data_IF_848642997490
#
_entry.id   IF_848642997490
#
_cell.length_a   1.000
_cell.length_b   1.000
_cell.length_c   1.000
_cell.angle_alpha   90.00
_cell.angle_beta   90.00
_cell.angle_gamma   90.00
#
_symmetry.space_group_name_H-M   'P 1'
#
loop_
_entity.id
_entity.type
_entity.pdbx_description
1 polymer ?
#
# COMPACT_ATOMS: atom_id res chain seq x y z
N UNK A 1 -4.99 1.44 -5.39
CA UNK A 1 -4.12 1.75 -3.88
C UNK A 1 -3.42 0.47 -4.18
N UNK A 2 -2.25 0.84 -4.61
CA UNK A 2 -1.14 -0.72 -5.36
C UNK A 2 -1.00 -1.54 -3.96
N UNK A 3 -0.89 -1.67 -3.14
CA UNK A 3 -1.17 -3.06 -2.02
C UNK A 3 -1.89 -3.89 -2.91
N UNK A 4 -3.37 -3.50 -3.05
CA UNK A 4 -4.53 -4.48 -3.15
C UNK A 4 -4.30 -4.23 -4.66
N UNK A 5 -3.97 -3.60 -6.11
CA UNK A 5 -3.97 -3.63 -7.39
C UNK A 5 -2.97 -5.09 -7.43
N UNK A 6 -1.61 -4.44 -6.96
CA UNK A 6 -0.68 -5.27 -7.37
C UNK A 6 -1.08 -6.26 -6.40
N UNK A 7 -1.14 -6.56 -5.53
CA UNK A 7 -0.96 -7.77 -4.08
C UNK A 7 -2.00 -8.70 -4.85
N UNK A 8 -2.70 -8.55 -5.50
CA UNK A 8 -3.85 -9.82 -5.75
C UNK A 8 -3.39 -10.97 -6.69
N UNK A 9 -1.91 -10.04 -7.94
CA UNK A 9 -1.29 -10.77 -8.67
C UNK A 9 0.13 -11.29 -7.99
N UNK A 10 0.60 -10.62 -7.02
CA UNK A 10 1.56 -11.68 -6.27
C UNK A 10 1.15 -12.57 -5.23
N UNK A 11 -0.09 -12.32 -4.62
CA UNK A 11 -0.72 -13.33 -4.04
C UNK A 11 -1.05 -14.45 -4.80
N UNK A 12 -1.67 -14.26 -5.91
CA UNK A 12 -1.66 -15.37 -7.34
C UNK A 12 -0.71 -16.36 -7.37
N UNK A 13 0.63 -15.40 -8.06
CA UNK A 13 1.84 -15.83 -8.13
C UNK A 13 2.71 -16.74 -7.19
N UNK A 14 2.31 -16.24 -5.97
CA UNK A 14 3.14 -16.74 -4.67
C UNK A 14 2.55 -17.89 -4.39
N UNK A 15 0.91 -18.33 -4.34
CA UNK A 15 0.37 -19.39 -3.84
C UNK A 15 0.39 -20.28 -4.88
N UNK A 16 0.34 -19.57 -6.42
CA UNK A 16 0.52 -20.90 -7.60
C UNK A 16 1.81 -21.50 -7.69
N UNK A 17 3.37 -20.92 -7.00
CA UNK A 17 4.57 -21.52 -6.58
C UNK A 17 4.17 -22.62 -5.97
N UNK A 18 3.80 -22.24 -4.84
CA UNK A 18 3.57 -23.00 -4.07
C UNK A 18 2.55 -24.33 -4.09
N UNK A 19 1.84 -24.53 -4.72
CA UNK A 19 1.32 -25.61 -4.92
C UNK A 19 1.76 -25.76 -6.27
N UNK A 20 2.60 -26.13 -6.92
CA UNK A 20 3.78 -26.57 -8.18
C UNK A 20 2.48 -26.45 -9.51
N UNK A 21 2.15 -25.13 -9.56
CA UNK A 21 1.09 -25.16 -10.35
C UNK A 21 2.58 -24.71 -11.71
N UNK A 22 2.34 -25.77 -13.14
CA UNK A 22 3.03 -25.82 -14.09
C UNK A 22 2.67 -23.59 -15.10
N UNK A 23 3.67 -23.54 -15.61
CA UNK A 23 3.68 -21.99 -16.39
C UNK A 23 2.56 -21.57 -16.70
N UNK A 24 2.07 -22.61 -17.71
CA UNK A 24 0.93 -22.38 -18.09
C UNK A 24 -0.53 -21.80 -16.86
N UNK A 25 -0.65 -22.54 -15.88
CA UNK A 25 -1.50 -22.79 -14.98
C UNK A 25 -1.12 -21.51 -14.31
N UNK A 26 0.14 -20.89 -13.85
CA UNK A 26 0.67 -20.01 -13.33
C UNK A 26 -0.01 -18.73 -14.04
N UNK A 27 0.49 -18.46 -15.48
CA UNK A 27 0.03 -17.46 -16.49
C UNK A 27 -1.98 -17.41 -16.11
N UNK A 28 -2.33 -18.71 -16.40
CA UNK A 28 -3.66 -18.60 -16.34
C UNK A 28 -4.48 -18.06 -14.93
N UNK A 29 -3.55 -18.57 -13.55
CA UNK A 29 -3.98 -17.71 -12.28
C UNK A 29 -3.41 -16.21 -11.86
N UNK A 30 -2.32 -15.36 -13.16
CA UNK A 30 -2.34 -14.17 -13.15
C UNK A 30 -2.98 -13.31 -13.99
N UNK A 31 -3.94 -14.22 -14.58
CA UNK A 31 -5.08 -13.30 -15.99
C UNK A 31 -6.30 -13.34 -14.63
N UNK A 32 -7.04 -14.39 -14.15
CA UNK A 32 -7.49 -14.82 -13.46
C UNK A 32 -7.85 -13.34 -11.99
N UNK A 33 -6.36 -13.38 -12.18
CA UNK A 33 -6.15 -12.14 -10.72
C UNK A 33 -5.93 -11.28 -10.94
N UNK A 34 -5.74 -10.61 -12.46
CA UNK A 34 -5.75 -9.12 -12.48
C UNK A 34 -7.17 -8.74 -13.12
N UNK A 35 -7.61 -9.68 -13.42
CA UNK A 35 -9.15 -9.32 -13.43
C UNK A 35 -9.89 -8.90 -12.02
N UNK A 36 -9.09 -9.22 -11.11
CA UNK A 36 -10.28 -8.89 -9.71
C UNK A 36 -9.08 -7.68 -9.43
N UNK A 37 -7.85 -7.17 -9.59
CA UNK A 37 -7.44 -5.88 -8.92
C UNK A 37 -8.18 -4.81 -8.71
N UNK A 38 -8.46 -4.22 -7.51
CA UNK A 38 -9.66 -3.38 -7.03
C UNK A 38 -8.81 -2.89 -5.94
N UNK A 39 -8.90 -1.61 -5.29
CA UNK A 39 -8.68 -0.88 -4.07
C UNK A 39 -8.73 0.27 -4.55
N UNK A 40 -9.58 1.69 -3.46
CA UNK A 40 -9.26 2.81 -3.75
C UNK A 40 -8.38 3.19 -2.77
N UNK A 41 -8.17 4.68 -3.31
CA UNK A 41 -6.61 5.27 -1.89
C UNK A 41 -7.99 6.32 -1.58
N UNK A 42 -9.62 6.24 -1.92
CA UNK A 42 -10.35 7.32 -1.03
C UNK A 42 -10.49 6.44 0.48
N UNK A 43 -10.45 5.12 0.91
CA UNK A 43 -11.24 4.49 1.89
C UNK A 43 -9.23 4.43 2.77
N UNK A 44 -8.42 4.97 1.91
CA UNK A 44 -7.21 5.59 3.43
C UNK A 44 -7.92 6.17 4.65
N UNK A 45 -7.75 5.33 6.09
CA UNK A 45 -8.09 6.26 7.03
C UNK A 45 -9.67 5.42 7.71
N UNK A 46 -10.19 4.86 6.91
CA UNK A 46 -10.86 4.01 7.55
C UNK A 46 -10.98 2.70 7.48
N UNK A 47 -12.06 2.00 7.99
CA UNK A 47 -11.74 0.02 7.75
C UNK A 47 -11.67 -0.31 6.75
N UNK A 48 -12.03 0.16 5.99
CA UNK A 48 -12.90 -0.20 4.31
C UNK A 48 -11.24 -0.65 3.87
N UNK A 49 -10.23 0.38 4.38
CA UNK A 49 -8.81 0.12 3.49
C UNK A 49 -8.47 -1.40 3.87
N UNK A 50 -8.50 -1.82 4.82
CA UNK A 50 -8.13 -3.23 5.51
C UNK A 50 -8.78 -4.50 4.27
N UNK A 51 -10.28 -4.04 3.94
CA UNK A 51 -10.80 -5.82 3.45
C UNK A 51 -10.30 -5.43 2.29
N UNK A 52 -9.78 -4.27 1.80
CA UNK A 52 -8.92 -4.64 -0.21
C UNK A 52 -7.83 -4.88 -0.06
N UNK A 53 -6.89 -4.81 1.36
CA UNK A 53 -5.28 -6.31 1.35
C UNK A 53 -6.20 -7.37 1.35
N UNK A 54 -7.08 -7.70 2.38
CA UNK A 54 -7.49 -8.98 2.84
C UNK A 54 -7.80 -9.34 1.21
N UNK A 55 -9.18 -8.71 0.33
CA UNK A 55 -9.58 -9.17 -0.80
C UNK A 55 -8.63 -9.47 -1.92
N UNK A 56 -7.48 -8.87 -1.71
CA UNK A 56 -6.39 -9.06 -2.61
C UNK A 56 -5.63 -10.79 -2.39
N UNK A 57 -5.49 -10.74 -0.80
CA UNK A 57 -4.69 -12.10 -0.62
C UNK A 57 -5.75 -13.33 -0.83
N UNK A 58 -6.95 -12.84 -0.28
CA UNK A 58 -8.14 -14.08 -1.04
C UNK A 58 -8.50 -14.39 -2.39
N UNK A 59 -8.76 -13.20 -2.96
CA UNK A 59 -8.65 -13.49 -4.86
C UNK A 59 -7.60 -14.13 -5.23
N UNK A 60 -6.29 -13.97 -4.80
CA UNK A 60 -5.48 -14.19 -5.28
C UNK A 60 -5.24 -15.70 -5.05
N UNK A 61 -5.15 -15.94 -3.85
CA UNK A 61 -5.32 -17.84 -3.45
C UNK A 61 -6.81 -18.25 -4.36
N UNK A 62 -7.83 -17.65 -4.60
CA UNK A 62 -9.14 -18.21 -5.23
C UNK A 62 -8.59 -17.83 -6.92
N UNK A 63 -7.67 -17.16 -7.30
CA UNK A 63 -7.26 -17.17 -8.86
C UNK A 63 -6.27 -18.51 -9.11
N UNK A 64 -5.04 -18.84 -8.17
CA UNK A 64 -4.37 -20.18 -8.16
C UNK A 64 -5.26 -21.06 -8.26
N UNK A 65 -6.05 -21.34 -7.41
CA UNK A 65 -7.11 -22.65 -7.12
C UNK A 65 -7.81 -22.87 -8.09
N UNK A 66 -8.47 -21.84 -9.03
CA UNK A 66 -9.01 -22.10 -10.05
C UNK A 66 -8.04 -22.64 -11.06
N UNK A 67 -6.97 -21.55 -11.39
CA UNK A 67 -5.72 -22.62 -12.33
C UNK A 67 -5.54 -23.69 -12.11
N UNK A 68 -5.38 -24.45 -10.72
CA UNK A 68 -5.03 -25.32 -10.62
C UNK A 68 -6.29 -26.39 -11.01
N UNK A 69 -7.46 -26.32 -11.24
CA UNK A 69 -8.57 -27.03 -11.35
C UNK A 69 -8.60 -26.87 -13.13
N UNK A 70 -7.84 -26.45 -14.02
CA UNK A 70 -8.21 -26.03 -15.38
C UNK A 70 -9.01 -24.79 -15.99
N UNK A 71 -9.08 -23.94 -15.16
CA UNK A 71 -9.76 -22.50 -15.25
C UNK A 71 -8.64 -22.00 -15.90
N UNK A 72 -8.97 -21.60 -17.51
CA UNK A 72 -8.05 -20.67 -18.62
C UNK A 72 -8.34 -19.26 -17.99
N UNK A 73 -7.66 -18.34 -18.26
CA UNK A 73 -7.09 -17.16 -18.85
C UNK A 73 -6.48 -16.44 -20.15
N UNK A 74 -6.03 -15.65 -20.25
CA UNK A 74 -5.45 -14.73 -21.17
C UNK A 74 -3.61 -14.99 -21.12
N UNK A 75 -3.17 -15.25 -22.50
CA UNK A 75 -2.11 -15.29 -22.61
C UNK A 75 -1.19 -14.62 -22.26
N UNK A 76 -1.80 -13.31 -22.33
CA UNK A 76 -0.73 -12.07 -21.90
C UNK A 76 -1.73 -11.31 -21.15
N UNK A 77 -1.38 -11.07 -19.94
CA UNK A 77 -2.54 -10.68 -18.54
C UNK A 77 -1.91 -9.32 -18.27
N UNK A 78 -0.24 -9.41 -18.05
CA UNK A 78 -0.02 -7.93 -17.40
C UNK A 78 0.24 -7.16 -19.00
N UNK A 79 0.87 -7.84 -20.17
CA UNK A 79 1.65 -6.59 -21.26
C UNK A 79 0.52 -6.93 -22.15
N UNK A 80 -0.05 -7.73 -22.49
CA UNK A 80 -1.34 -7.50 -23.86
C UNK A 80 -1.92 -6.23 -23.75
N UNK A 81 -2.06 -5.78 -25.19
CA UNK A 81 -2.83 -4.95 -25.47
C UNK A 81 -3.64 -4.10 -24.64
N UNK A 82 -4.62 -5.08 -24.35
CA UNK A 82 -5.82 -4.72 -22.59
C UNK A 82 -5.39 -5.24 -21.87
N UNK A 83 -4.04 -5.66 -21.69
CA UNK A 83 -3.09 -6.22 -20.37
C UNK A 83 -3.68 -5.18 -19.15
N UNK A 84 -3.17 -5.60 -18.10
CA UNK A 84 -3.48 -4.96 -16.90
C UNK A 84 -2.61 -3.91 -16.53
N UNK A 85 -1.34 -4.06 -17.07
CA UNK A 85 -0.59 -2.46 -17.26
C UNK A 85 -0.92 -1.47 -18.12
N UNK A 86 -1.61 -1.83 -19.21
CA UNK A 86 -1.99 -0.93 -20.54
C UNK A 86 -3.30 -0.04 -20.07
N UNK A 87 -3.68 -0.63 -19.09
CA UNK A 87 -5.37 0.33 -18.53
C UNK A 87 -5.33 0.51 -16.72
N UNK A 88 -4.05 0.10 -16.63
CA UNK A 88 -3.63 0.48 -14.67
C UNK A 88 -3.05 1.55 -15.11
N UNK A 89 -1.95 1.83 -15.57
CA UNK A 89 -1.07 2.58 -16.05
C UNK A 89 -0.61 3.69 -16.99
N UNK A 90 -0.18 4.87 -17.14
CA UNK A 90 0.15 5.48 -18.25
C UNK A 90 1.85 5.02 -18.85
N UNK A 91 1.62 4.80 -20.08
CA UNK A 91 3.09 4.45 -20.67
C UNK A 91 3.72 3.63 -19.41
N UNK A 92 3.01 2.14 -19.34
CA UNK A 92 4.02 1.08 -18.56
C UNK A 92 5.16 0.94 -19.44
N UNK A 93 5.90 1.26 -18.32
CA UNK A 93 7.99 0.23 -18.91
C UNK A 93 7.66 -1.19 -18.20
N UNK A 94 7.57 -1.87 -19.70
CA UNK A 94 7.37 -3.67 -19.67
C UNK A 94 8.26 -4.46 -19.37
N UNK A 95 9.73 -3.43 -19.18
CA UNK A 95 10.91 -4.18 -19.40
C UNK A 95 11.42 -4.29 -18.00
N UNK A 96 10.34 -3.23 -17.34
CA UNK A 96 10.65 -3.58 -15.63
C UNK A 96 9.69 -5.18 -14.97
N UNK A 97 9.27 -5.80 -15.31
CA UNK A 97 8.51 -7.15 -15.20
C UNK A 97 9.54 -7.96 -15.27
N UNK A 98 10.92 -8.22 -16.02
CA UNK A 98 11.45 -9.11 -15.92
C UNK A 98 12.83 -8.66 -15.87
N UNK A 99 13.74 -7.57 -15.73
CA UNK A 99 14.68 -7.05 -15.58
C UNK A 99 15.03 -7.01 -13.66
N UNK A 100 15.83 -7.95 -13.59
CA UNK A 100 16.75 -8.73 -12.35
C UNK A 100 15.86 -9.24 -11.68
N UNK A 101 14.77 -10.06 -12.34
CA UNK A 101 13.99 -11.14 -12.19
C UNK A 101 14.78 -12.05 -11.10
N UNK A 102 15.12 -12.47 -10.35
CA UNK A 102 15.87 -13.50 -9.51
C UNK A 102 17.30 -12.78 -8.63
N UNK A 103 17.07 -11.30 -9.15
CA UNK A 103 18.68 -11.15 -8.59
C UNK A 103 18.37 -9.97 -7.83
N UNK A 104 17.05 -9.12 -8.05
CA UNK A 104 16.49 -7.70 -7.11
C UNK A 104 15.61 -8.56 -6.26
N UNK A 105 15.76 -8.37 -5.37
CA UNK A 105 14.64 -8.46 -4.26
C UNK A 105 14.24 -7.32 -3.66
N UNK A 106 12.84 -6.47 -4.04
CA UNK A 106 12.16 -5.20 -3.66
C UNK A 106 12.00 -5.36 -2.48
N UNK A 107 11.98 -6.55 -1.63
CA UNK A 107 11.37 -6.19 -0.13
C UNK A 107 13.06 -6.33 0.61
N UNK A 108 14.19 -6.07 -0.35
CA UNK A 108 15.27 -5.92 0.61
C UNK A 108 15.51 -3.57 0.40
N UNK A 109 14.72 -3.37 -0.50
CA UNK A 109 14.75 -2.14 -0.38
C UNK A 109 13.35 -1.30 0.84
N UNK A 110 12.39 -2.18 1.86
CA UNK A 110 11.70 -1.59 2.23
C UNK A 110 12.23 -0.71 3.62
N UNK A 111 11.44 0.38 3.98
CA UNK A 111 12.21 0.91 5.14
C UNK A 111 10.69 0.39 6.15
N UNK A 112 11.24 0.35 7.12
CA UNK A 112 10.57 0.56 8.27
C UNK A 112 9.55 1.69 9.08
N UNK A 113 8.54 1.31 9.27
CA UNK A 113 7.81 2.97 10.05
C UNK A 113 7.87 3.18 10.94
N UNK A 114 8.65 4.28 11.56
CA UNK A 114 9.16 4.00 13.06
C UNK A 114 7.69 4.72 14.31
N UNK A 115 6.91 4.87 13.67
CA UNK A 115 5.36 4.98 14.15
C UNK A 115 4.45 4.15 13.24
N UNK A 116 3.53 4.13 14.39
CA UNK A 116 2.43 3.38 13.49
C UNK A 116 1.26 4.17 13.29
N UNK A 117 1.57 4.92 12.64
CA UNK A 117 0.50 6.32 11.82
C UNK A 117 0.63 6.12 10.09
N UNK A 118 0.30 7.22 9.60
CA UNK A 118 0.15 7.91 8.49
C UNK A 118 2.00 7.76 7.86
N UNK A 119 2.54 7.62 7.35
CA UNK A 119 4.00 7.76 6.66
C UNK A 119 4.31 8.92 6.80
N UNK A 120 3.34 9.84 5.95
CA UNK A 120 3.53 11.29 5.79
C UNK A 120 3.54 12.49 7.80
N UNK A 121 3.08 12.02 8.15
CA UNK A 121 3.28 12.13 9.86
C UNK A 121 4.62 11.99 10.56
N UNK A 122 5.28 11.25 9.61
CA UNK A 122 6.72 10.57 10.45
C UNK A 122 7.21 11.80 10.56
N UNK A 123 8.12 11.91 9.35
CA UNK A 123 8.71 13.86 10.14
C UNK A 123 8.56 15.08 11.14
N UNK A 124 6.85 14.98 10.68
CA UNK A 124 5.83 16.10 11.93
C UNK A 124 6.20 15.56 12.99
N UNK A 125 6.17 14.12 13.95
CA UNK A 125 6.23 13.32 14.76
C UNK A 125 8.03 13.62 15.19
N UNK A 126 9.00 13.14 14.34
CA UNK A 126 10.32 13.41 14.69
C UNK A 126 10.46 15.15 14.52
N UNK A 127 10.03 16.06 14.50
CA UNK A 127 9.89 17.22 14.76
C UNK A 127 9.72 17.80 15.88
N UNK A 128 8.17 17.34 15.87
CA UNK A 128 7.93 17.31 17.82
C UNK A 128 8.74 16.95 18.51
N UNK A 129 9.35 16.02 18.62
CA UNK A 129 9.89 15.23 19.48
C UNK A 129 11.20 15.97 19.45
N UNK A 130 11.78 16.42 18.30
CA UNK A 130 12.83 17.65 18.69
C UNK A 130 12.82 18.23 19.29
N UNK A 131 11.99 19.53 18.95
CA UNK A 131 11.43 20.16 19.86
C UNK A 131 11.37 20.16 21.10
N UNK A 132 10.41 19.13 21.25
CA UNK A 132 10.09 18.68 22.97
C UNK A 132 11.24 18.48 23.49
N UNK A 133 12.53 17.80 23.05
CA UNK A 133 13.95 18.03 23.83
C UNK A 133 14.55 19.19 24.09
N UNK A 134 14.17 19.80 23.16
CA UNK A 134 15.16 21.66 23.01
C UNK A 134 14.28 22.21 24.52
N UNK A 135 13.13 22.42 24.39
CA UNK A 135 12.04 22.96 25.54
C UNK A 135 12.37 23.04 27.15
N UNK A 136 12.42 21.12 27.26
CA UNK A 136 12.35 20.62 28.11
C UNK A 136 10.96 20.00 28.53
N UNK A 137 10.82 19.57 30.30
CA UNK A 137 9.43 19.83 30.32
C UNK A 137 8.46 19.83 30.13
N UNK A 138 7.57 19.29 29.51
CA UNK A 138 6.22 20.02 28.97
C UNK A 138 5.62 20.65 29.80
N UNK A 139 5.72 21.22 31.22
CA UNK A 139 4.65 21.60 32.09
C UNK A 139 5.52 23.16 32.52
N UNK A 140 6.70 23.12 31.83
CA UNK A 140 7.19 24.64 31.52
C UNK A 140 7.45 25.14 30.73
N UNK A 141 6.98 25.02 29.38
CA UNK A 141 6.48 25.58 28.35
C UNK A 141 4.78 25.34 28.26
N UNK A 142 4.09 24.60 28.17
CA UNK A 142 2.94 24.47 28.22
C UNK A 142 2.20 25.84 27.74
N UNK A 143 2.10 26.10 28.68
CA UNK A 143 1.13 27.60 29.04
C UNK A 143 1.29 28.48 28.20
N UNK A 144 2.72 28.86 27.00
CA UNK A 144 2.95 29.91 26.65
C UNK A 144 2.75 29.27 24.86
N UNK A 145 2.37 28.43 24.59
CA UNK A 145 2.05 27.61 23.73
C UNK A 145 0.84 28.22 23.18
N UNK A 146 1.01 29.04 22.33
CA UNK A 146 -0.14 29.62 21.62
C UNK A 146 -0.74 28.97 19.92
N UNK A 147 0.29 28.59 19.26
CA UNK A 147 0.11 27.63 18.14
C UNK A 147 1.10 27.53 17.69
N UNK A 148 0.59 26.13 16.85
CA UNK A 148 1.96 25.25 16.04
C UNK A 148 1.41 25.01 14.44
N UNK A 149 2.52 25.64 13.82
CA UNK A 149 2.36 25.40 12.84
C UNK A 149 3.21 24.70 11.94
N UNK A 150 2.48 24.05 10.88
CA UNK A 150 3.08 22.75 10.05
C UNK A 150 3.52 23.37 9.20
N UNK A 151 4.62 23.02 8.42
CA UNK A 151 4.84 23.46 7.05
C UNK A 151 5.55 22.52 6.20
N UNK A 152 4.89 22.10 5.45
CA UNK A 152 5.10 20.99 4.61
C UNK A 152 4.84 20.46 2.96
N UNK A 153 5.04 19.54 2.29
CA UNK A 153 4.77 19.21 1.02
C UNK A 153 3.03 19.03 0.84
N UNK A 154 2.40 19.55 0.12
CA UNK A 154 1.04 19.48 0.00
C UNK A 154 -0.18 18.19 0.26
N UNK A 155 0.73 16.93 0.38
CA UNK A 155 0.13 15.69 0.55
C UNK A 155 0.60 15.65 2.39
N UNK A 156 0.92 16.50 3.06
CA UNK A 156 0.75 16.68 4.44
C UNK A 156 -0.36 16.96 5.04
N UNK A 157 -0.83 18.02 3.88
CA UNK A 157 -2.69 18.71 4.26
C UNK A 157 -3.75 17.60 3.93
N UNK A 158 -3.61 17.34 2.84
CA UNK A 158 -4.55 16.38 2.08
C UNK A 158 -4.51 15.31 2.46
N UNK A 159 -3.69 14.68 3.23
CA UNK A 159 -3.55 13.26 3.80
C UNK A 159 -4.53 12.99 5.73
N UNK A 160 -3.97 14.09 6.07
CA UNK A 160 -3.63 14.64 7.38
C UNK A 160 -4.28 15.41 8.18
N UNK A 161 -5.29 16.39 7.55
CA UNK A 161 -5.74 17.57 7.82
C UNK A 161 -7.26 16.87 8.41
N UNK A 162 -7.14 16.47 9.47
CA UNK A 162 -8.32 15.52 10.17
C UNK A 162 -9.13 15.51 11.85
N UNK A 163 -9.40 17.39 11.90
CA UNK A 163 -9.38 17.90 13.46
C UNK A 163 -10.96 16.96 13.43
N UNK A 164 -11.18 17.14 15.09
CA UNK A 164 -12.49 16.12 15.69
C UNK A 164 -12.30 14.94 15.38
N UNK A 165 -11.07 13.58 15.00
CA UNK A 165 -10.76 12.36 15.44
C UNK A 165 -11.57 11.97 16.61
N UNK A 166 -12.58 10.73 16.65
CA UNK A 166 -12.92 10.43 17.76
C UNK A 166 -12.40 8.74 17.98
N UNK A 167 -11.67 8.35 17.32
CA UNK A 167 -11.51 7.15 17.36
C UNK A 167 -9.74 6.86 17.20
N UNK A 168 -9.10 5.90 17.29
CA UNK A 168 -7.86 5.52 17.32
C UNK A 168 -7.53 5.16 16.09
N UNK A 169 -8.77 4.63 15.42
CA UNK A 169 -8.12 4.35 14.06
C UNK A 169 -8.25 5.68 13.17
N UNK A 170 -8.57 6.69 13.11
CA UNK A 170 -8.83 8.09 12.63
C UNK A 170 -7.57 8.49 13.04
N UNK A 171 -7.26 8.68 14.47
CA UNK A 171 -5.86 9.64 15.09
C UNK A 171 -4.85 8.89 14.34
N UNK A 172 -4.52 7.89 13.75
CA UNK A 172 -3.16 7.24 12.99
C UNK A 172 -3.03 8.19 11.67
N UNK A 173 -3.71 9.17 11.29
CA UNK A 173 -3.74 9.61 10.24
C UNK A 173 -4.40 11.14 10.00
N UNK A 174 -4.31 11.67 11.45
CA UNK A 174 -4.47 12.91 11.69
C UNK A 174 -3.09 14.22 12.26
N UNK A 175 -3.27 15.07 11.82
CA UNK A 175 -2.14 15.83 12.09
C UNK A 175 -1.78 16.38 13.78
N UNK A 176 -3.28 17.17 13.75
CA UNK A 176 -3.84 17.53 15.35
C UNK A 176 -3.60 16.89 16.09
N UNK A 177 -3.71 15.28 16.25
CA UNK A 177 -3.55 14.45 16.91
C UNK A 177 -1.62 13.82 17.17
N UNK A 178 -1.09 14.14 16.42
CA UNK A 178 0.05 13.59 15.76
C UNK A 178 1.47 14.64 16.78
N UNK A 179 0.80 15.94 16.77
CA UNK A 179 1.10 17.04 17.79
C UNK A 179 0.99 16.89 19.17
#
# INVERSE_FOLDING_TARGET
>A
HITSTCGVIGSAMAIGQTLGLSSAQLRHAMGAASNQACGLVETLGTMAKSTSVGNAARNGLLSALLASHGFTGPDQPLEGPRGFLQVMGEQPDLDCLTNGLGEQWEIEGNSYKPYPCGVVLNPVIEACLALSQQLGPFEGWAHDLQRIELRGHPLLRQRTDRPGVTSGRASQVCAQHAV
#
